data_IF_349695227857
#
_entry.id   IF_349695227857
#
_cell.length_a   1.000
_cell.length_b   1.000
_cell.length_c   1.000
_cell.angle_alpha   90.00
_cell.angle_beta   90.00
_cell.angle_gamma   90.00
#
_symmetry.space_group_name_H-M   'P 1'
#
loop_
_entity.id
_entity.type
_entity.pdbx_description
1 polymer ?
#
# COMPACT_ATOMS: atom_id res chain seq x y z
N UNK A 1 34.41 -4.16 -0.84
CA UNK A 1 33.13 -3.34 -0.48
C UNK A 1 32.99 -2.34 -1.57
N UNK A 2 31.86 -1.61 -1.99
CA UNK A 2 32.43 -0.77 -3.10
C UNK A 2 31.00 0.25 -2.10
N UNK A 3 31.59 1.23 -1.62
CA UNK A 3 30.68 2.75 -0.99
C UNK A 3 30.39 3.69 -1.94
N UNK A 4 29.67 4.61 -1.35
CA UNK A 4 29.36 5.95 -2.04
C UNK A 4 30.76 6.29 -2.27
N UNK A 5 31.34 6.94 -1.31
CA UNK A 5 32.56 7.51 -0.81
C UNK A 5 32.87 7.01 -2.30
N UNK A 6 33.72 5.62 -2.21
CA UNK A 6 34.63 5.20 -3.09
C UNK A 6 34.21 5.32 -4.72
N UNK A 7 32.73 5.29 -5.29
CA UNK A 7 32.40 5.39 -6.06
C UNK A 7 32.29 6.45 -7.03
N UNK A 8 31.60 7.69 -6.07
CA UNK A 8 30.78 8.84 -5.64
C UNK A 8 31.82 10.19 -5.34
N UNK A 9 32.79 9.39 -4.78
CA UNK A 9 34.00 10.60 -4.84
C UNK A 9 33.44 11.75 -3.03
N UNK A 10 33.43 12.82 -3.50
CA UNK A 10 32.81 13.97 -2.48
C UNK A 10 31.87 14.68 -3.49
N UNK A 11 30.59 14.45 -3.20
CA UNK A 11 29.66 15.44 -3.83
C UNK A 11 28.93 16.19 -2.49
N UNK A 12 28.54 16.85 -3.12
CA UNK A 12 27.67 17.98 -2.31
C UNK A 12 26.38 17.89 -1.78
N UNK A 13 25.62 18.43 -1.63
CA UNK A 13 23.81 17.76 -0.82
C UNK A 13 22.96 18.76 -1.24
N UNK A 14 23.64 19.85 -2.20
CA UNK A 14 23.05 21.31 -3.03
C UNK A 14 22.29 20.76 -4.14
N UNK A 15 21.75 19.88 -4.47
CA UNK A 15 21.18 19.26 -5.46
C UNK A 15 20.22 17.86 -5.56
N UNK A 16 20.37 17.34 -6.88
CA UNK A 16 20.09 15.85 -6.68
C UNK A 16 21.04 15.15 -6.98
N UNK A 17 21.43 13.82 -6.07
CA UNK A 17 22.12 12.53 -6.58
C UNK A 17 21.67 11.52 -6.91
N UNK A 18 22.17 11.43 -7.75
CA UNK A 18 21.44 9.62 -8.58
C UNK A 18 23.27 8.95 -8.41
N UNK A 19 23.16 7.73 -7.60
CA UNK A 19 23.72 6.84 -6.86
C UNK A 19 23.46 5.26 -8.21
N UNK A 20 22.56 5.47 -9.14
CA UNK A 20 21.76 4.12 -8.97
C UNK A 20 22.88 2.99 -9.68
N UNK A 21 22.66 2.09 -9.67
CA UNK A 21 23.03 1.19 -10.65
C UNK A 21 24.54 0.83 -10.24
N UNK A 22 24.98 1.50 -9.74
CA UNK A 22 26.34 1.22 -9.15
C UNK A 22 27.34 0.22 -8.37
N UNK A 23 26.05 -0.47 -8.42
CA UNK A 23 27.00 -2.08 -6.68
C UNK A 23 27.23 -1.74 -6.23
N UNK A 24 27.10 -0.63 -5.56
CA UNK A 24 26.72 0.04 -4.10
C UNK A 24 26.73 -0.92 -2.93
N UNK A 25 27.18 -0.95 -1.64
CA UNK A 25 27.28 -2.14 -0.90
C UNK A 25 26.73 -1.66 0.15
N UNK A 26 27.27 -0.01 0.17
CA UNK A 26 27.48 0.88 1.69
C UNK A 26 26.93 2.40 1.09
N UNK A 27 26.07 3.16 1.54
CA UNK A 27 25.64 4.76 1.26
C UNK A 27 26.82 5.27 2.68
N UNK A 28 27.83 4.49 3.04
CA UNK A 28 28.96 5.31 3.76
C UNK A 28 29.99 6.32 2.89
N UNK A 29 29.34 7.73 3.74
CA UNK A 29 29.82 9.23 3.19
C UNK A 29 29.48 9.85 2.40
N UNK A 30 27.80 9.30 2.06
CA UNK A 30 27.02 10.23 1.61
C UNK A 30 26.91 11.72 2.49
N UNK A 31 26.57 13.07 1.85
CA UNK A 31 26.15 14.16 2.42
C UNK A 31 25.07 13.84 3.63
N UNK A 32 25.28 14.63 4.68
CA UNK A 32 24.09 14.07 5.67
C UNK A 32 22.67 14.64 5.44
N UNK A 33 22.53 15.68 4.30
CA UNK A 33 21.48 15.87 3.50
C UNK A 33 21.54 16.06 2.10
N UNK A 34 20.80 16.44 1.64
CA UNK A 34 20.39 16.71 0.04
C UNK A 34 18.96 17.38 0.17
N UNK A 35 19.52 18.56 -0.48
CA UNK A 35 18.23 19.52 -1.17
C UNK A 35 17.55 19.22 -2.17
N UNK A 36 18.21 18.29 -3.30
CA UNK A 36 17.32 17.44 -4.34
C UNK A 36 16.64 16.02 -3.67
N UNK A 37 16.69 15.43 -4.66
CA UNK A 37 16.34 13.45 -4.47
C UNK A 37 17.79 12.95 -4.24
N UNK A 38 17.33 12.00 -3.64
CA UNK A 38 18.47 10.88 -3.47
C UNK A 38 17.90 9.63 -4.21
N UNK A 39 18.67 9.54 -5.33
CA UNK A 39 18.48 7.78 -6.09
C UNK A 39 19.83 6.79 -5.57
N UNK A 40 19.31 5.74 -5.06
CA UNK A 40 20.43 4.94 -4.67
C UNK A 40 19.51 3.57 -4.70
N UNK A 41 18.97 3.66 -5.69
CA UNK A 41 18.42 2.24 -6.53
C UNK A 41 19.17 1.12 -7.66
N UNK A 42 18.75 0.14 -7.49
CA UNK A 42 19.41 -0.95 -8.39
C UNK A 42 21.13 -1.21 -7.84
N UNK A 43 20.97 -1.61 -6.44
CA UNK A 43 22.68 -1.34 -6.20
C UNK A 43 22.55 -2.93 -4.57
N UNK A 44 23.40 -3.37 -4.38
CA UNK A 44 23.43 -4.36 -3.32
C UNK A 44 23.64 -3.61 -1.80
N UNK A 45 22.59 -2.83 -1.49
CA UNK A 45 22.55 -2.58 -0.27
C UNK A 45 21.44 -3.36 1.04
N UNK A 46 22.05 -3.74 1.86
CA UNK A 46 21.66 -4.71 3.18
C UNK A 46 20.80 -3.96 4.44
N UNK A 47 21.09 -2.36 4.42
CA UNK A 47 21.04 -1.81 5.04
C UNK A 47 21.22 0.42 4.83
N UNK A 48 20.05 0.47 5.07
CA UNK A 48 20.02 2.47 4.91
C UNK A 48 21.65 3.09 5.21
N UNK A 49 22.02 2.75 6.25
CA UNK A 49 23.18 2.96 7.43
C UNK A 49 23.88 4.32 6.29
N UNK A 50 23.72 5.41 6.27
CA UNK A 50 25.19 6.13 5.94
C UNK A 50 23.77 7.56 4.65
N UNK A 51 22.42 6.95 4.85
CA UNK A 51 21.71 7.39 4.28
C UNK A 51 21.24 8.98 4.60
N UNK A 52 21.32 10.05 3.52
CA UNK A 52 21.40 11.37 3.99
C UNK A 52 19.80 11.85 4.69
N UNK A 53 19.13 12.72 4.80
CA UNK A 53 17.56 13.53 5.12
C UNK A 53 17.91 14.38 4.01
N UNK A 54 16.69 14.16 3.27
CA UNK A 54 16.22 14.64 2.16
C UNK A 54 14.66 15.44 1.94
N UNK A 55 14.78 16.62 1.26
CA UNK A 55 14.11 17.75 0.78
C UNK A 55 13.04 16.93 -0.39
N UNK A 56 13.52 16.15 -1.39
CA UNK A 56 12.76 15.89 -2.62
C UNK A 56 13.17 14.29 -2.51
N UNK A 57 12.71 13.50 -3.17
CA UNK A 57 12.43 11.58 -2.99
C UNK A 57 13.44 10.95 -2.55
N UNK A 58 13.47 9.98 -1.83
CA UNK A 58 14.42 8.74 -1.82
C UNK A 58 13.97 7.68 -2.33
N UNK A 59 14.59 6.94 -3.15
CA UNK A 59 14.77 6.09 -3.99
C UNK A 59 15.80 4.90 -3.72
N UNK A 60 15.26 4.12 -2.96
CA UNK A 60 16.08 3.00 -2.71
C UNK A 60 15.85 1.26 -3.03
N UNK A 61 14.65 1.69 -3.94
CA UNK A 61 14.25 0.39 -4.98
C UNK A 61 15.36 -0.56 -5.12
N UNK A 62 14.82 -1.85 -5.83
CA UNK A 62 15.96 -2.82 -6.19
C UNK A 62 17.14 -2.99 -5.56
N UNK A 63 16.85 -3.26 -4.07
CA UNK A 63 18.51 -3.59 -3.50
C UNK A 63 18.22 -5.02 -2.40
N UNK A 64 18.81 -4.81 -1.40
CA UNK A 64 18.58 -6.65 -0.85
C UNK A 64 18.42 -5.98 0.63
N UNK A 65 17.38 -5.00 0.72
CA UNK A 65 17.31 -4.82 2.84
C UNK A 65 16.45 -5.56 3.02
N UNK A 66 16.68 -6.21 3.69
CA UNK A 66 15.64 -6.82 4.68
C UNK A 66 14.65 -6.25 5.63
N UNK A 67 15.17 -4.77 6.08
CA UNK A 67 14.82 -3.47 6.98
C UNK A 67 14.71 -1.86 6.56
N UNK A 68 14.00 -1.26 7.05
CA UNK A 68 14.65 0.58 6.50
C UNK A 68 15.51 0.81 8.18
N UNK A 69 16.59 -0.11 8.42
CA UNK A 69 16.94 0.77 9.10
C UNK A 69 18.26 1.75 8.58
N UNK A 70 18.37 2.91 9.10
CA UNK A 70 19.33 3.76 8.67
C UNK A 70 18.50 4.44 7.40
N UNK A 71 17.36 4.30 6.82
CA UNK A 71 16.46 5.47 6.17
C UNK A 71 16.70 6.73 6.77
N UNK A 72 16.62 7.68 5.98
CA UNK A 72 16.12 8.99 6.48
C UNK A 72 14.50 9.50 7.52
N UNK A 73 14.88 9.91 8.20
CA UNK A 73 13.83 10.00 9.35
C UNK A 73 12.29 10.97 8.56
N UNK A 74 12.73 11.95 7.51
CA UNK A 74 12.32 13.00 7.21
C UNK A 74 12.02 12.51 5.47
N UNK A 75 11.38 12.64 4.94
CA UNK A 75 11.25 12.57 3.21
C UNK A 75 10.54 14.26 2.64
N UNK A 76 11.23 14.96 2.33
CA UNK A 76 10.15 15.67 2.11
C UNK A 76 9.31 15.69 0.40
N UNK A 77 9.39 14.61 -0.67
CA UNK A 77 8.67 14.04 -0.96
C UNK A 77 8.20 12.38 -1.12
N UNK A 78 8.48 11.88 -1.95
CA UNK A 78 7.87 9.82 -2.00
C UNK A 78 9.36 9.68 -1.57
N UNK A 79 8.78 8.09 -0.84
CA UNK A 79 9.95 7.20 -0.13
C UNK A 79 9.47 6.12 -0.96
N UNK A 80 10.28 5.17 -1.94
CA UNK A 80 10.48 4.21 -2.84
C UNK A 80 11.25 3.16 -2.66
N UNK A 81 10.84 2.17 -1.47
CA UNK A 81 11.38 0.81 -1.00
C UNK A 81 10.96 -0.04 -1.86
N UNK A 82 10.41 0.18 -3.66
CA UNK A 82 10.16 -1.35 -3.90
C UNK A 82 10.94 -2.50 -4.36
N UNK A 83 10.40 -3.86 -4.58
CA UNK A 83 11.46 -4.54 -5.26
C UNK A 83 12.82 -4.99 -4.62
N UNK A 84 12.62 -4.88 -2.78
CA UNK A 84 13.40 -5.44 -1.52
C UNK A 84 13.22 -6.68 -1.43
N UNK A 85 13.81 -6.96 -0.18
CA UNK A 85 13.73 -8.43 0.59
C UNK A 85 12.65 -8.18 1.99
N UNK A 86 12.18 -6.92 1.87
CA UNK A 86 11.78 -6.38 3.10
C UNK A 86 10.80 -7.40 4.15
N UNK A 87 10.79 -7.58 5.17
CA UNK A 87 10.30 -8.69 6.15
C UNK A 87 8.91 -7.46 7.41
N UNK A 88 9.74 -6.53 7.61
CA UNK A 88 9.06 -5.33 8.46
C UNK A 88 9.32 -3.95 7.43
N UNK A 89 8.73 -2.99 8.28
CA UNK A 89 8.79 -1.37 7.78
C UNK A 89 9.27 -0.28 9.06
N UNK A 90 9.67 -1.45 9.86
CA UNK A 90 10.57 -0.53 10.94
C UNK A 90 12.24 -0.14 10.49
N UNK A 91 12.13 0.96 11.01
CA UNK A 91 12.97 1.96 10.24
C UNK A 91 13.17 2.72 9.02
N UNK A 92 11.25 3.03 8.80
CA UNK A 92 10.56 3.69 8.18
C UNK A 92 10.62 5.21 8.14
N UNK A 93 10.43 6.43 7.23
CA UNK A 93 10.33 7.52 7.76
C UNK A 93 9.47 7.76 8.53
N UNK A 94 9.70 8.70 9.53
CA UNK A 94 8.28 9.01 10.43
C UNK A 94 7.56 10.12 10.03
N UNK A 95 8.27 10.92 9.06
CA UNK A 95 7.13 12.17 8.33
C UNK A 95 7.78 11.84 6.63
N UNK A 96 6.68 11.81 5.50
CA UNK A 96 6.72 11.21 4.43
C UNK A 96 5.58 12.54 4.00
N UNK A 97 5.96 13.39 2.77
CA UNK A 97 5.04 14.55 2.19
C UNK A 97 4.60 13.91 1.03
N UNK A 98 4.87 13.31 -0.04
CA UNK A 98 4.63 12.24 -1.06
C UNK A 98 3.87 10.92 -0.76
N UNK A 99 4.10 10.14 -1.33
CA UNK A 99 3.90 9.06 -1.57
C UNK A 99 5.17 7.85 -0.79
N UNK A 100 4.48 6.53 -0.08
CA UNK A 100 4.93 5.74 -0.08
C UNK A 100 4.86 4.16 -0.53
N UNK A 101 5.99 3.70 -1.15
CA UNK A 101 5.66 2.72 -1.70
C UNK A 101 6.93 2.03 -1.77
N UNK A 102 5.98 0.44 -1.04
CA UNK A 102 6.74 -0.72 -0.28
C UNK A 102 6.44 -1.76 -1.24
N UNK A 103 5.85 -1.42 -2.41
CA UNK A 103 5.40 -2.99 -3.11
C UNK A 103 6.36 -4.00 -3.64
N UNK A 104 6.03 -5.16 -4.17
CA UNK A 104 7.01 -5.77 -4.31
C UNK A 104 8.26 -6.38 -3.18
N UNK A 105 7.36 -6.80 -2.10
CA UNK A 105 7.95 -7.28 -0.91
C UNK A 105 8.16 -8.85 -0.17
N UNK A 106 8.31 -8.68 0.90
CA UNK A 106 7.90 -9.92 1.56
C UNK A 106 7.63 -9.46 2.95
N UNK A 107 6.45 -8.44 3.05
CA UNK A 107 5.57 -8.16 4.34
C UNK A 107 4.60 -9.00 4.27
N UNK A 108 4.89 -9.19 6.15
CA UNK A 108 3.29 -10.32 6.46
C UNK A 108 2.27 -9.16 7.28
N UNK A 109 2.83 -8.21 7.90
CA UNK A 109 2.25 -7.24 8.30
C UNK A 109 2.60 -5.40 7.82
N UNK A 110 1.97 -4.49 8.06
CA UNK A 110 2.31 -2.96 7.83
C UNK A 110 2.64 -2.57 9.14
N UNK A 111 2.83 -2.94 10.31
CA UNK A 111 3.96 -2.53 11.37
C UNK A 111 5.09 -2.10 11.28
N UNK A 112 5.26 -0.96 11.58
CA UNK A 112 6.13 0.19 11.44
C UNK A 112 6.18 1.35 10.22
N UNK A 113 4.90 0.86 9.31
CA UNK A 113 4.56 1.68 8.52
C UNK A 113 4.58 3.27 8.88
N UNK A 114 4.77 4.49 8.18
CA UNK A 114 3.79 5.73 8.66
C UNK A 114 2.99 5.91 8.67
N UNK A 115 2.04 6.35 9.44
CA UNK A 115 0.79 6.42 9.92
C UNK A 115 -0.06 7.45 9.25
N UNK A 116 0.55 8.69 8.53
CA UNK A 116 -0.39 9.31 7.51
C UNK A 116 0.74 9.56 6.53
N UNK A 117 0.09 9.33 5.36
CA UNK A 117 0.52 9.13 4.28
C UNK A 117 0.00 10.47 3.21
N UNK A 118 0.03 11.71 2.73
CA UNK A 118 -0.54 12.44 1.79
C UNK A 118 -0.44 11.88 0.34
N UNK A 119 -0.10 11.11 -0.34
CA UNK A 119 0.07 10.69 -1.86
C UNK A 119 -0.75 9.38 -1.43
N UNK A 120 0.13 8.36 -2.27
CA UNK A 120 -0.05 6.82 -2.19
C UNK A 120 0.39 6.09 -1.23
N UNK A 121 0.05 5.55 -0.36
CA UNK A 121 0.38 4.22 0.37
C UNK A 121 0.32 2.73 -0.44
N UNK A 122 1.72 2.32 -1.25
CA UNK A 122 1.22 1.59 -1.88
C UNK A 122 2.15 0.34 -1.20
N UNK A 123 1.43 -1.07 -1.07
CA UNK A 123 1.79 -2.43 -0.45
C UNK A 123 1.50 -3.32 -0.98
N UNK A 124 1.42 -3.30 -2.76
CA UNK A 124 1.04 -4.43 -3.58
C UNK A 124 2.21 -5.39 -3.61
N UNK A 125 1.72 -6.27 -3.38
CA UNK A 125 2.62 -7.09 -4.24
C UNK A 125 3.52 -7.92 -3.00
N UNK A 126 2.90 -8.02 -2.11
CA UNK A 126 3.32 -8.59 -0.28
C UNK A 126 3.40 -9.94 -0.09
N UNK A 127 2.84 -10.08 1.19
CA UNK A 127 2.25 -11.60 1.76
C UNK A 127 1.68 -11.28 3.13
N UNK A 128 0.71 -9.89 2.79
CA UNK A 128 -0.26 -9.60 4.29
C UNK A 128 -1.32 -10.75 4.03
N UNK A 129 -2.25 -10.45 5.47
CA UNK A 129 -3.14 -11.10 5.62
C UNK A 129 -4.21 -10.45 5.90
N UNK A 130 -3.65 -9.36 6.81
CA UNK A 130 -4.63 -7.96 7.10
C UNK A 130 -3.48 -6.73 6.88
N UNK A 131 -4.71 -5.73 7.01
CA UNK A 131 -3.96 -4.27 6.57
C UNK A 131 -3.43 -4.00 8.07
N UNK A 132 -3.20 -4.53 9.30
CA UNK A 132 -2.96 -4.24 10.70
C UNK A 132 -1.70 -3.66 10.71
N UNK A 133 -1.56 -2.58 11.56
CA UNK A 133 -0.14 -1.35 11.30
C UNK A 133 -0.03 -0.72 10.33
N UNK A 134 -0.96 -0.28 9.72
CA UNK A 134 -0.92 0.37 7.73
C UNK A 134 -1.26 1.99 8.36
N UNK A 135 -1.17 2.90 7.73
CA UNK A 135 -1.04 4.08 7.56
C UNK A 135 -2.76 4.33 7.99
N UNK A 136 -3.06 5.29 9.08
CA UNK A 136 -4.98 5.57 9.47
C UNK A 136 -5.17 6.47 8.20
N UNK A 137 -3.77 7.14 7.74
CA UNK A 137 -4.97 8.43 6.58
C UNK A 137 -4.13 8.10 5.63
N UNK A 138 -4.48 7.74 4.14
CA UNK A 138 -3.82 7.85 2.94
C UNK A 138 -4.68 8.66 1.90
N UNK A 139 -3.92 9.13 1.30
CA UNK A 139 -4.45 9.67 -0.16
C UNK A 139 -5.45 8.88 -1.03
N UNK A 140 -4.40 7.56 -1.87
CA UNK A 140 -4.87 6.79 -2.40
C UNK A 140 -4.22 5.23 -1.61
N UNK A 141 -4.97 4.15 -1.27
CA UNK A 141 -4.21 3.15 -0.40
C UNK A 141 -4.32 1.65 -2.26
N UNK A 142 -3.33 1.08 -2.03
CA UNK A 142 -2.58 0.18 -3.08
C UNK A 142 -2.44 -1.20 -2.61
N UNK A 143 -3.21 -1.98 -2.22
CA UNK A 143 -2.90 -3.50 -1.35
C UNK A 143 -3.40 -4.78 -2.23
N UNK A 144 -3.20 -4.32 -3.52
CA UNK A 144 -3.34 -5.36 -4.44
C UNK A 144 -2.20 -6.71 -4.59
N UNK A 145 -2.59 -7.94 -4.93
CA UNK A 145 -1.35 -9.11 -5.20
C UNK A 145 -1.16 -9.48 -3.55
N UNK A 146 -1.89 -9.40 -2.97
CA UNK A 146 -1.82 -9.66 -1.64
C UNK A 146 -2.32 -11.93 -0.67
N UNK A 147 -2.15 -11.78 0.19
CA UNK A 147 -3.42 -12.88 0.52
C UNK A 147 -4.16 -12.48 1.72
N UNK A 148 -4.87 -11.33 1.78
CA UNK A 148 -5.64 -10.48 2.36
C UNK A 148 -6.81 -11.42 2.64
N UNK A 149 -7.56 -11.91 3.34
CA UNK A 149 -8.94 -11.72 3.56
C UNK A 149 -10.07 -11.28 4.22
N UNK A 150 -9.56 -10.00 5.17
CA UNK A 150 -10.56 -9.01 5.30
C UNK A 150 -9.41 -7.82 5.30
N UNK A 151 -10.46 -6.82 4.91
CA UNK A 151 -9.94 -5.23 5.12
C UNK A 151 -9.20 -4.59 6.23
N UNK A 152 -9.41 -5.07 7.73
CA UNK A 152 -9.16 -4.75 8.47
C UNK A 152 -7.78 -4.25 9.15
N UNK A 153 -7.75 -3.01 9.09
CA UNK A 153 -6.79 -2.23 9.45
C UNK A 153 -6.60 -0.86 8.02
N UNK A 154 -7.38 -1.27 7.32
CA UNK A 154 -7.65 0.03 6.33
C UNK A 154 -7.93 0.97 6.93
N UNK A 155 -7.65 2.80 5.89
CA UNK A 155 -8.57 3.63 6.70
C UNK A 155 -9.99 3.75 6.60
N UNK A 156 -10.48 4.00 6.96
CA UNK A 156 -11.73 4.48 6.87
C UNK A 156 -12.58 5.22 5.98
N UNK A 157 -11.49 6.30 5.29
CA UNK A 157 -11.97 7.58 4.26
C UNK A 157 -10.60 7.47 3.17
N UNK A 158 -10.74 7.23 1.86
CA UNK A 158 -9.64 7.46 0.56
C UNK A 158 -10.49 8.22 0.52
N UNK A 159 -9.17 9.49 -0.07
CA UNK A 159 -9.62 10.66 -1.43
C UNK A 159 -9.52 10.73 -2.03
N UNK A 160 -8.90 9.57 -2.74
CA UNK A 160 -8.37 8.90 -4.41
C UNK A 160 -9.16 7.44 -4.78
N UNK A 161 -7.82 6.97 -4.92
CA UNK A 161 -8.09 5.29 -5.56
C UNK A 161 -7.88 4.28 -4.56
N UNK A 162 -8.85 3.32 -4.03
CA UNK A 162 -8.67 2.41 -3.27
C UNK A 162 -8.36 0.48 -3.77
N UNK A 163 -7.03 -0.07 -3.97
CA UNK A 163 -7.04 -1.08 -4.73
C UNK A 163 -6.83 -1.93 -3.94
N UNK A 164 -7.73 -3.00 -4.27
CA UNK A 164 -7.28 -4.43 -2.63
C UNK A 164 -7.69 -6.09 -4.13
N UNK A 165 -7.74 -5.60 -5.17
CA UNK A 165 -7.49 -6.88 -6.18
C UNK A 165 -6.61 -7.87 -5.82
N UNK A 166 -6.95 -8.89 -6.22
CA UNK A 166 -6.02 -9.88 -6.53
C UNK A 166 -5.86 -10.56 -4.96
N UNK A 167 -6.89 -11.08 -4.36
CA UNK A 167 -6.48 -10.97 -2.92
C UNK A 167 -7.11 -12.36 -2.68
N UNK A 168 -7.66 -12.68 -1.23
CA UNK A 168 -8.41 -13.85 -0.73
C UNK A 168 -9.54 -13.75 0.13
N UNK A 169 -10.46 -12.39 -0.51
CA UNK A 169 -11.33 -11.48 -0.06
C UNK A 169 -12.43 -12.47 -0.15
N UNK A 170 -13.39 -12.54 1.23
CA UNK A 170 -14.48 -13.74 0.87
C UNK A 170 -15.63 -12.49 1.12
N UNK A 171 -15.31 -11.56 2.27
CA UNK A 171 -15.92 -10.22 2.41
C UNK A 171 -15.57 -8.93 2.44
N UNK A 172 -16.02 -7.36 2.16
CA UNK A 172 -15.30 -6.53 2.28
C UNK A 172 -15.36 -5.98 3.75
N UNK A 173 -15.19 -7.03 4.45
CA UNK A 173 -15.21 -6.28 6.00
C UNK A 173 -13.58 -5.46 6.05
N UNK A 174 -13.71 -4.30 6.81
CA UNK A 174 -13.04 -3.28 7.06
C UNK A 174 -12.65 -2.70 5.42
N UNK A 175 -13.50 -2.29 4.51
CA UNK A 175 -13.42 -1.63 3.31
C UNK A 175 -13.52 -0.03 4.10
N UNK A 176 -13.02 1.22 3.38
CA UNK A 176 -13.61 2.72 3.64
C UNK A 176 -15.15 2.34 2.97
N UNK A 177 -15.65 2.76 3.82
CA UNK A 177 -17.04 3.34 3.93
C UNK A 177 -17.10 4.66 2.39
N UNK A 178 -16.45 5.29 2.21
CA UNK A 178 -16.28 6.52 1.63
C UNK A 178 -14.92 6.68 0.32
N UNK A 179 -15.12 6.36 -1.16
CA UNK A 179 -13.89 6.60 -1.49
C UNK A 179 -13.96 7.73 -3.04
N UNK A 180 -13.62 8.55 -2.81
CA UNK A 180 -13.19 9.53 -3.78
C UNK A 180 -13.06 9.62 -5.38
N UNK A 181 -12.41 8.70 -5.41
CA UNK A 181 -12.06 7.74 -6.60
C UNK A 181 -12.47 6.89 -6.63
N UNK A 182 -11.74 5.67 -7.17
CA UNK A 182 -12.25 4.37 -7.89
C UNK A 182 -11.95 3.42 -6.67
N UNK A 183 -12.99 2.22 -6.65
CA UNK A 183 -12.19 1.39 -5.93
C UNK A 183 -12.46 -0.02 -6.68
N UNK A 184 -11.51 -0.88 -6.49
CA UNK A 184 -10.99 -2.05 -6.70
C UNK A 184 -10.87 -3.38 -6.41
N UNK A 185 -11.89 -4.17 -5.88
CA UNK A 185 -12.10 -5.68 -5.18
C UNK A 185 -11.98 -6.78 -6.29
N UNK A 186 -11.38 -6.28 -7.99
CA UNK A 186 -11.45 -7.31 -8.55
C UNK A 186 -10.79 -8.96 -8.18
N UNK A 187 -10.58 -9.87 -8.67
CA UNK A 187 -9.96 -11.50 -8.63
C UNK A 187 -9.78 -11.36 -7.39
N UNK A 188 -11.12 -11.52 -6.59
CA UNK A 188 -10.95 -12.28 -4.86
C UNK A 188 -12.15 -13.35 -5.30
N UNK A 189 -12.80 -13.73 -4.05
CA UNK A 189 -13.53 -15.06 -4.09
C UNK A 189 -14.61 -14.28 -3.37
N UNK A 190 -15.30 -13.14 -3.68
CA UNK A 190 -16.20 -12.46 -3.16
C UNK A 190 -17.41 -13.73 -3.33
N UNK A 191 -18.80 -13.26 -3.15
CA UNK A 191 -20.01 -14.14 -3.11
C UNK A 191 -21.42 -13.01 -3.05
N UNK A 192 -21.19 -12.14 -2.81
CA UNK A 192 -21.77 -10.32 -2.82
C UNK A 192 -21.00 -9.36 -2.00
N UNK A 193 -21.62 -8.14 -2.20
CA UNK A 193 -20.76 -7.23 -2.22
C UNK A 193 -20.94 -6.17 -0.42
N UNK A 194 -21.65 -7.58 0.26
CA UNK A 194 -21.62 -6.62 1.94
C UNK A 194 -20.27 -6.20 2.44
N UNK A 195 -20.80 -5.44 2.98
CA UNK A 195 -19.18 -4.41 3.33
C UNK A 195 -18.25 -3.47 2.50
N UNK A 196 -19.33 -3.24 1.27
CA UNK A 196 -18.55 -2.67 0.63
C UNK A 196 -18.44 -1.07 0.89
N UNK A 197 -17.88 -0.21 0.24
CA UNK A 197 -17.87 1.19 0.09
C UNK A 197 -19.31 1.69 -0.53
N UNK A 198 -20.16 2.45 -0.04
CA UNK A 198 -21.58 2.71 -0.17
C UNK A 198 -21.27 3.90 -1.32
N UNK A 199 -20.32 4.64 -0.92
CA UNK A 199 -20.36 5.96 -2.11
C UNK A 199 -19.16 6.14 -2.75
N UNK A 200 -19.13 5.67 -4.23
CA UNK A 200 -17.73 5.70 -4.93
C UNK A 200 -17.99 6.63 -6.07
N UNK A 201 -17.24 7.73 -6.00
CA UNK A 201 -17.21 9.11 -7.07
C UNK A 201 -16.58 8.42 -8.29
N UNK A 202 -15.76 7.73 -8.12
CA UNK A 202 -14.82 6.91 -9.53
C UNK A 202 -15.61 5.76 -10.14
N UNK A 203 -14.52 4.65 -10.74
CA UNK A 203 -15.09 3.49 -11.01
C UNK A 203 -15.34 2.47 -9.89
N UNK A 204 -16.31 1.15 -9.91
CA UNK A 204 -16.32 0.39 -8.51
C UNK A 204 -16.24 -1.14 -9.53
N UNK A 205 -14.89 -1.66 -9.77
CA UNK A 205 -14.65 -2.79 -10.22
C UNK A 205 -14.41 -4.06 -8.91
N UNK A 206 -15.27 -4.86 -9.07
CA UNK A 206 -15.64 -6.32 -8.69
C UNK A 206 -15.93 -7.51 -9.59
N UNK A 207 -14.78 -7.23 -10.60
CA UNK A 207 -15.11 -8.24 -11.59
C UNK A 207 -14.06 -9.84 -11.08
N UNK A 208 -14.26 -10.39 -11.94
CA UNK A 208 -13.39 -11.90 -12.05
C UNK A 208 -13.44 -12.24 -10.30
N UNK A 209 -14.94 -12.31 -9.72
CA UNK A 209 -15.60 -13.07 -8.27
C UNK A 209 -16.02 -14.12 -8.04
N UNK A 210 -17.09 -14.87 -7.18
CA UNK A 210 -17.95 -15.59 -7.25
C UNK A 210 -19.45 -14.70 -6.87
N UNK A 211 -19.13 -13.69 -7.39
CA UNK A 211 -20.41 -13.26 -7.05
C UNK A 211 -22.10 -14.08 -7.58
N UNK A 212 -22.86 -14.26 -6.72
CA UNK A 212 -24.21 -15.04 -7.00
C UNK A 212 -25.30 -13.75 -7.39
N UNK A 213 -25.01 -12.60 -6.62
CA UNK A 213 -26.09 -11.85 -6.78
C UNK A 213 -25.55 -10.08 -6.37
N UNK A 214 -26.03 -9.01 -6.80
CA UNK A 214 -25.37 -8.08 -7.01
C UNK A 214 -26.55 -7.04 -5.57
N UNK A 215 -27.28 -8.00 -4.10
CA UNK A 215 -26.92 -7.67 -3.57
C UNK A 215 -26.22 -6.60 -3.23
N UNK A 216 -26.03 -5.43 -2.18
CA UNK A 216 -25.18 -4.60 -1.21
C UNK A 216 -24.41 -3.83 -2.65
N UNK A 217 -24.87 -3.72 -3.35
CA UNK A 217 -24.01 -3.06 -4.52
C UNK A 217 -24.45 -1.49 -4.17
N UNK A 218 -22.70 -0.65 -4.30
CA UNK A 218 -22.99 0.82 -4.12
C UNK A 218 -24.24 0.97 -4.49
N UNK A 219 -24.63 2.30 -3.38
CA UNK A 219 -25.52 3.45 -4.03
C UNK A 219 -25.43 4.03 -4.89
N UNK A 220 -24.16 4.76 -4.42
CA UNK A 220 -23.36 5.34 -6.61
C UNK A 220 -22.57 5.23 -6.58
N UNK A 221 -22.09 4.97 -7.80
CA UNK A 221 -20.84 4.79 -8.42
C UNK A 221 -20.95 6.01 -9.59
N UNK A 222 -20.09 6.63 -9.62
CA UNK A 222 -19.93 7.59 -10.40
C UNK A 222 -18.98 7.57 -12.02
N UNK A 223 -18.48 6.42 -11.59
CA UNK A 223 -17.97 5.66 -12.98
C UNK A 223 -18.54 4.64 -13.26
N UNK A 224 -17.86 3.29 -14.36
CA UNK A 224 -18.28 2.54 -14.47
C UNK A 224 -18.20 1.05 -13.45
N UNK A 225 -19.50 0.30 -13.28
CA UNK A 225 -19.59 -0.64 -12.68
C UNK A 225 -19.22 -1.91 -13.57
N UNK A 226 -17.85 -2.55 -12.98
CA UNK A 226 -17.58 -3.40 -13.67
C UNK A 226 -17.94 -4.97 -12.51
N UNK A 227 -18.49 -5.68 -13.11
CA UNK A 227 -19.01 -6.99 -12.73
C UNK A 227 -18.67 -8.44 -13.53
N UNK A 228 -18.17 -7.64 -14.24
CA UNK A 228 -17.69 -9.28 -15.78
C UNK A 228 -16.66 -10.25 -14.65
N UNK A 229 -16.86 -11.37 -15.09
CA UNK A 229 -16.74 -12.68 -14.83
C UNK A 229 -17.16 -12.71 -13.48
N UNK A 230 -18.19 -12.67 -13.44
CA UNK A 230 -18.47 -13.24 -12.22
C UNK A 230 -19.56 -14.97 -12.40
N UNK A 231 -19.10 -15.96 -12.72
CA UNK A 231 -19.73 -16.87 -13.59
C UNK A 231 -21.13 -17.30 -13.11
N UNK A 232 -21.31 -17.21 -11.04
CA UNK A 232 -22.23 -17.22 -10.75
C UNK A 232 -23.62 -16.71 -10.65
N UNK A 233 -23.28 -15.33 -11.06
CA UNK A 233 -23.92 -14.09 -11.17
C UNK A 233 -25.35 -14.53 -11.52
N UNK A 234 -26.65 -14.43 -11.29
CA UNK A 234 -27.84 -14.74 -11.69
C UNK A 234 -28.74 -12.77 -11.52
N UNK A 235 -28.58 -12.74 -12.70
CA UNK A 235 -29.58 -11.28 -12.42
C UNK A 235 -31.37 -11.33 -12.47
N UNK A 236 -31.13 -12.92 -12.05
CA UNK A 236 -33.34 -12.97 -12.00
C UNK A 236 -33.56 -12.55 -10.48
N UNK A 237 -32.97 -12.09 -9.26
CA UNK A 237 -32.64 -11.73 -8.21
C UNK A 237 -33.61 -10.34 -7.97
N UNK A 238 -34.40 -10.00 -7.49
CA UNK A 238 -35.17 -8.60 -6.37
C UNK A 238 -33.64 -7.85 -5.92
N UNK A 239 -33.58 -6.66 -6.43
CA UNK A 239 -32.64 -6.13 -5.45
C UNK A 239 -33.26 -5.63 -4.65
N UNK A 240 -32.82 -6.37 -3.33
CA UNK A 240 -32.81 -5.81 -1.79
C UNK A 240 -32.29 -5.01 -1.55
N UNK A 241 -32.30 -2.95 -1.73
CA UNK A 241 -31.19 -2.23 -1.87
C UNK A 241 -31.42 -2.06 -0.06
N UNK A 242 -30.42 -3.05 0.60
CA UNK A 242 -29.97 -2.88 1.70
C UNK A 242 -28.50 -2.67 2.00
N UNK A 243 -27.76 -1.26 2.10
CA UNK A 243 -26.64 -0.96 2.92
C UNK A 243 -26.28 -1.10 4.11
N UNK A 244 -25.59 -2.43 3.96
CA UNK A 244 -24.66 -3.15 5.82
C UNK A 244 -23.17 -2.36 5.89
N UNK A 245 -23.82 -0.77 6.44
CA UNK A 245 -22.34 -0.47 6.70
C UNK A 245 -22.10 -1.58 8.59
N UNK A 246 -20.64 -1.51 8.64
CA UNK A 246 -20.09 -2.18 9.49
C UNK A 246 -20.64 -1.88 10.73
N UNK A 247 -21.59 -0.44 11.23
CA UNK A 247 -21.67 0.29 12.22
C UNK A 247 -22.78 -0.70 12.93
N UNK A 248 -22.79 -2.01 12.79
CA UNK A 248 -23.97 -2.34 13.28
C UNK A 248 -23.31 -3.74 13.55
N UNK A 249 -22.68 -4.35 13.71
CA UNK A 249 -22.27 -5.37 13.70
C UNK A 249 -20.87 -5.93 15.60
N UNK A 250 -21.57 -5.77 16.24
CA UNK A 250 -20.39 -6.36 17.97
C UNK A 250 -19.53 -6.93 17.33
N UNK A 251 -18.32 -6.49 18.14
CA UNK A 251 -17.11 -7.42 18.06
C UNK A 251 -17.06 -8.64 17.74
N UNK A 252 -17.01 -9.70 17.13
CA UNK A 252 -17.02 -10.83 17.13
C UNK A 252 -15.71 -11.23 17.90
N UNK A 253 -16.11 -11.76 19.13
CA UNK A 253 -15.32 -12.43 20.09
C UNK A 253 -14.93 -13.81 19.83
N UNK A 254 -14.11 -14.10 19.38
CA UNK A 254 -12.99 -14.72 18.91
C UNK A 254 -13.01 -15.86 20.29
N UNK A 255 -13.96 -17.00 20.54
CA UNK A 255 -13.94 -18.00 21.72
C UNK A 255 -12.38 -18.39 21.40
N UNK A 256 -11.47 -18.39 21.90
CA UNK A 256 -10.12 -19.49 21.83
C UNK A 256 -10.69 -20.45 21.83
N UNK A 257 -10.68 -21.45 21.17
CA UNK A 257 -10.45 -23.15 21.25
C UNK A 257 -10.10 -23.47 21.96
N UNK A 258 -9.98 -24.15 23.46
CA UNK A 258 -9.73 -24.49 24.56
C UNK A 258 -8.53 -26.30 24.26
#
# INVERSE_FOLDING_TARGET
MSTFREVMGIVDGTGDIDCSNKGLTSLEGCPEFVEGSFNCSGNLLVTLEGAPEVKGNFDCSGNELITLDGAPKMVGGDFICYGNRLTSLVGAPLKIRGSFDCSGNLLRSLKGAPKTIKGRFDCSDNLLVSLDGGPIDSGSFDCSGNRLFTLEGAPDEIAHDFDCSGNLLQSLVGAPDIIDGSFSCADNHLENLRYGPVDVRGNYDCSRNLLMTLRYSPEKVGGHFNFSGNPRLSLNGEKETGTYSHRSVPPVSFQRAV
#
